data_IF_585968715728
#
_entry.id   IF_585968715728
#
_cell.length_a   1.000
_cell.length_b   1.000
_cell.length_c   1.000
_cell.angle_alpha   90.00
_cell.angle_beta   90.00
_cell.angle_gamma   90.00
#
_symmetry.space_group_name_H-M   'P 1'
#
loop_
_entity.id
_entity.type
_entity.pdbx_description
1 polymer ?
#
# COMPACT_ATOMS: atom_id res chain seq x y z
N UNK A 1 2.88 1.71 0.23
CA UNK A 1 1.05 1.63 0.61
C UNK A 1 1.91 1.06 1.51
N UNK A 2 1.24 1.30 3.17
CA UNK A 2 1.63 0.72 4.04
C UNK A 2 0.34 0.43 5.17
N UNK A 3 0.00 -0.72 6.08
CA UNK A 3 -0.87 -1.18 6.73
C UNK A 3 -0.75 -1.02 8.62
N UNK A 4 -1.47 -0.23 8.63
CA UNK A 4 -1.83 -0.34 10.56
C UNK A 4 -3.08 -0.75 10.95
N UNK A 5 -2.61 -1.73 11.99
CA UNK A 5 -3.85 -2.45 12.62
C UNK A 5 -3.96 -1.91 14.14
N UNK A 6 -5.10 -1.39 14.38
CA UNK A 6 -5.23 -0.86 15.62
C UNK A 6 -7.24 -1.85 16.39
N UNK A 7 -7.17 -1.48 17.56
CA UNK A 7 -8.61 -1.44 18.20
C UNK A 7 -9.58 -0.68 18.83
N UNK A 8 -10.98 -0.24 18.57
CA UNK A 8 -11.46 0.82 19.21
C UNK A 8 -12.16 0.24 20.49
N UNK A 9 -11.62 0.37 21.60
CA UNK A 9 -12.38 -0.36 22.69
C UNK A 9 -12.29 -1.70 23.49
N UNK A 10 -12.22 -2.45 22.20
CA UNK A 10 -11.90 -3.85 22.01
C UNK A 10 -11.46 -4.86 21.38
N UNK A 11 -11.12 -6.00 21.77
CA UNK A 11 -9.88 -6.44 20.36
C UNK A 11 -10.67 -7.20 19.09
N UNK A 12 -11.97 -7.07 19.65
CA UNK A 12 -13.04 -7.98 18.31
C UNK A 12 -13.40 -6.39 17.53
N UNK A 13 -13.27 -5.42 18.03
CA UNK A 13 -13.10 -4.26 16.73
C UNK A 13 -11.66 -3.87 16.26
N UNK A 14 -11.48 -4.63 15.39
CA UNK A 14 -9.88 -4.14 15.00
C UNK A 14 -10.51 -3.60 13.79
N UNK A 15 -9.25 -2.54 13.35
CA UNK A 15 -9.86 -1.15 12.17
C UNK A 15 -8.38 -1.65 11.75
N UNK A 16 -8.19 -1.71 10.36
CA UNK A 16 -6.98 -1.69 9.27
C UNK A 16 -7.05 0.09 8.69
N UNK A 17 -5.95 0.82 8.77
CA UNK A 17 -5.74 1.70 8.12
C UNK A 17 -5.11 1.24 7.13
N UNK A 18 -5.28 1.35 5.69
CA UNK A 18 -4.72 1.63 4.66
C UNK A 18 -4.03 3.10 4.33
N UNK A 19 -2.94 3.08 3.62
CA UNK A 19 -2.57 4.19 3.57
C UNK A 19 -1.80 4.22 2.49
N UNK A 20 -1.71 5.48 1.17
CA UNK A 20 -0.79 5.64 -0.19
C UNK A 20 -0.64 7.08 0.65
N UNK A 21 1.11 6.95 0.80
CA UNK A 21 2.03 8.16 0.69
C UNK A 21 2.64 8.52 -0.09
N UNK A 22 3.02 9.71 -0.45
CA UNK A 22 3.82 10.60 -0.97
C UNK A 22 5.48 10.77 -0.79
N UNK A 23 6.11 10.12 -1.14
CA UNK A 23 7.36 10.92 -0.53
C UNK A 23 8.02 11.62 -0.39
N UNK A 24 7.65 12.28 -1.85
CA UNK A 24 8.26 13.55 -2.54
C UNK A 24 7.95 14.45 -1.39
N UNK A 25 6.32 14.75 -1.40
CA UNK A 25 5.66 15.44 -0.83
C UNK A 25 5.55 15.36 1.06
N UNK A 26 5.98 14.26 1.32
CA UNK A 26 5.85 13.80 2.62
C UNK A 26 4.44 13.91 2.92
N UNK A 27 3.46 13.33 2.22
CA UNK A 27 1.87 13.35 2.20
C UNK A 27 1.11 12.66 2.34
N UNK A 28 0.12 12.23 3.27
CA UNK A 28 -0.68 11.01 2.89
C UNK A 28 -1.60 11.58 1.74
N UNK A 29 -1.87 10.72 0.73
CA UNK A 29 -2.87 11.47 -0.40
C UNK A 29 -4.36 10.88 -0.18
N UNK A 30 -4.09 9.76 0.00
CA UNK A 30 -5.65 8.67 0.56
C UNK A 30 -5.11 7.60 1.72
N UNK A 31 -6.33 7.49 2.33
CA UNK A 31 -6.59 6.45 3.43
C UNK A 31 -8.24 6.12 3.55
N UNK A 32 -8.11 5.02 3.93
CA UNK A 32 -9.04 3.95 4.20
C UNK A 32 -9.29 3.07 5.36
N UNK A 33 -10.11 3.41 5.99
CA UNK A 33 -10.46 2.57 7.56
C UNK A 33 -11.57 1.28 7.05
N UNK A 34 -10.91 -0.20 7.53
CA UNK A 34 -11.84 -1.30 6.91
C UNK A 34 -11.33 -2.46 7.63
N UNK A 35 -11.52 -3.59 7.21
CA UNK A 35 -10.97 -5.15 7.51
C UNK A 35 -9.82 -5.00 6.60
N UNK A 36 -9.41 -5.59 6.97
CA UNK A 36 -8.37 -6.46 6.12
C UNK A 36 -8.60 -7.41 4.89
N UNK A 37 -9.17 -7.18 3.25
CA UNK A 37 -10.07 -7.10 2.81
C UNK A 37 -9.82 -7.19 1.41
N UNK A 38 -10.13 -7.34 0.43
CA UNK A 38 -9.86 -7.11 -1.20
C UNK A 38 -10.60 -5.80 -1.03
N UNK A 39 -11.82 -6.06 -0.94
CA UNK A 39 -12.50 -5.01 -0.99
C UNK A 39 -12.61 -3.49 -0.24
N UNK A 40 -12.03 -3.68 0.70
CA UNK A 40 -11.07 -2.16 1.53
C UNK A 40 -9.85 -1.91 0.29
N UNK A 41 -9.14 -2.58 -0.22
CA UNK A 41 -7.90 -1.93 -0.64
C UNK A 41 -8.81 -1.67 -2.43
N UNK A 42 -9.90 -2.42 -2.93
CA UNK A 42 -10.33 -1.69 -4.10
C UNK A 42 -10.82 -0.76 -3.90
N UNK A 43 -11.21 0.09 -2.55
CA UNK A 43 -11.92 1.14 -2.64
C UNK A 43 -10.69 2.16 -2.43
N UNK A 44 -9.38 1.77 -1.29
CA UNK A 44 -7.76 2.71 -1.81
C UNK A 44 -7.68 3.04 -3.33
N UNK A 45 -7.64 1.89 -3.79
CA UNK A 45 -7.08 1.84 -5.38
C UNK A 45 -8.16 2.72 -6.45
N UNK A 46 -9.41 2.67 -5.88
CA UNK A 46 -10.68 3.71 -6.50
C UNK A 46 -10.27 5.34 -6.15
N UNK A 47 -9.53 5.40 -4.98
CA UNK A 47 -9.15 6.86 -4.78
C UNK A 47 -7.48 7.26 -4.90
N UNK A 48 -7.13 5.94 -5.63
CA UNK A 48 -5.53 6.58 -6.19
C UNK A 48 -5.83 6.94 -7.70
N UNK A 49 -7.10 6.38 -8.30
CA UNK A 49 -7.03 6.45 -9.41
C UNK A 49 -7.49 7.90 -10.21
N UNK A 50 -7.56 8.90 -9.24
CA UNK A 50 -7.43 10.92 -9.44
C UNK A 50 -5.77 10.56 -9.37
N UNK A 51 -4.88 10.13 -8.97
CA UNK A 51 -3.28 10.24 -8.64
C UNK A 51 -2.77 9.13 -10.27
N UNK A 52 -1.72 9.93 -10.36
CA UNK A 52 -0.23 9.38 -10.84
C UNK A 52 0.76 8.12 -10.08
N UNK A 53 -0.07 7.05 -9.55
CA UNK A 53 0.85 6.37 -8.82
C UNK A 53 1.77 5.44 -9.94
N UNK A 54 2.95 6.11 -9.70
CA UNK A 54 4.07 5.12 -10.22
C UNK A 54 4.66 4.32 -9.48
N UNK A 55 4.64 3.82 -8.40
CA UNK A 55 5.60 2.50 -7.73
C UNK A 55 4.54 2.74 -6.43
N UNK A 56 4.35 1.21 -6.36
CA UNK A 56 3.63 0.38 -5.09
C UNK A 56 5.14 -0.29 -4.40
N UNK A 57 4.91 0.54 -3.30
CA UNK A 57 6.12 -0.38 -2.17
C UNK A 57 4.49 -0.86 -1.06
N UNK A 58 4.72 -2.29 -1.20
CA UNK A 58 3.67 -2.91 -0.18
C UNK A 58 4.26 -3.93 0.44
N UNK A 59 4.33 -4.61 1.19
CA UNK A 59 4.39 -5.98 2.23
C UNK A 59 4.17 -6.57 0.83
N UNK A 60 4.94 -8.06 1.52
CA UNK A 60 5.07 -9.10 0.70
C UNK A 60 3.61 -9.94 1.02
N UNK A 61 2.50 -9.10 0.99
CA UNK A 61 0.88 -10.12 1.54
C UNK A 61 0.40 -10.14 -0.26
N UNK A 62 0.13 -12.11 -0.15
CA UNK A 62 -0.33 -12.41 -1.68
C UNK A 62 -1.37 -11.78 -2.39
N UNK A 63 -2.39 -10.73 -1.50
CA UNK A 63 -3.24 -9.81 -2.04
C UNK A 63 -3.02 -9.06 -3.21
N UNK A 64 -1.40 -8.26 -2.90
CA UNK A 64 -1.08 -7.45 -3.05
C UNK A 64 -0.59 -7.94 -5.03
N UNK A 65 0.40 -8.97 -5.02
CA UNK A 65 0.98 -9.25 -6.04
C UNK A 65 -0.35 -10.08 -7.00
N UNK A 66 -1.40 -10.35 -6.10
CA UNK A 66 -2.56 -10.58 -7.39
C UNK A 66 -3.10 -9.45 -8.06
N UNK A 67 -3.21 -8.48 -7.35
CA UNK A 67 -3.95 -6.84 -8.00
C UNK A 67 -2.51 -6.02 -8.55
N UNK A 68 -1.70 -6.20 -8.28
CA UNK A 68 -0.59 -5.13 -8.39
C UNK A 68 0.46 -5.44 -9.31
N UNK A 69 0.76 -6.99 -9.33
CA UNK A 69 1.70 -7.61 -10.34
C UNK A 69 1.62 -7.18 -11.47
N UNK A 70 0.36 -6.07 -12.54
CA UNK A 70 0.67 -5.18 -13.59
C UNK A 70 1.41 -4.62 -13.65
N UNK A 71 1.73 -3.58 -12.30
CA UNK A 71 2.00 -2.30 -12.32
C UNK A 71 3.24 -2.25 -11.67
N UNK A 72 4.37 -2.55 -11.98
CA UNK A 72 5.67 -2.28 -10.88
C UNK A 72 5.81 -2.28 -9.93
N UNK A 73 5.26 -3.69 -9.13
CA UNK A 73 5.54 -3.71 -7.83
C UNK A 73 7.33 -4.44 -7.94
N UNK A 74 7.84 -3.20 -7.24
CA UNK A 74 9.51 -3.09 -7.13
C UNK A 74 9.28 -3.84 -5.41
N UNK A 75 9.63 -5.20 -5.62
CA UNK A 75 10.32 -5.68 -4.11
C UNK A 75 11.07 -5.05 -3.35
N UNK A 76 11.51 -4.97 -1.74
CA UNK A 76 12.66 -4.34 -1.42
C UNK A 76 13.69 -5.09 -1.80
N UNK A 77 13.93 -6.56 -2.84
CA UNK A 77 15.16 -6.88 -3.07
C UNK A 77 15.23 -6.02 -4.42
N UNK A 78 14.44 -5.99 -5.30
CA UNK A 78 13.81 -5.27 -6.36
C UNK A 78 15.02 -3.74 -6.26
N UNK A 79 14.89 -3.45 -5.51
CA UNK A 79 15.45 -1.63 -4.93
C UNK A 79 16.77 -1.77 -4.76
N UNK A 80 17.38 -2.67 -3.92
CA UNK A 80 18.72 -3.09 -3.73
C UNK A 80 19.90 -3.62 -4.93
N UNK A 81 18.82 -4.48 -5.80
CA UNK A 81 19.25 -4.37 -7.16
C UNK A 81 19.71 -3.02 -7.81
N UNK A 82 19.00 -2.26 -8.52
CA UNK A 82 18.43 -1.26 -9.23
C UNK A 82 19.58 -0.05 -8.45
N UNK A 83 19.78 -0.20 -7.01
CA UNK A 83 20.84 1.18 -6.67
C UNK A 83 21.85 0.08 -6.95
N UNK A 84 22.30 -0.63 -6.78
CA UNK A 84 23.78 -1.77 -6.88
C UNK A 84 24.39 -1.65 -8.39
N UNK A 85 23.31 -0.98 -9.34
CA UNK A 85 23.83 -0.89 -10.55
C UNK A 85 24.17 0.85 -10.76
N UNK A 86 24.12 1.54 -10.18
CA UNK A 86 24.38 2.59 -10.46
C UNK A 86 26.38 3.19 -9.34
N UNK A 87 26.82 1.90 -8.95
CA UNK A 87 28.16 2.24 -8.52
C UNK A 87 29.14 1.96 -9.20
#
# INVERSE_FOLDING_TARGET
MDEQWGYVGAKSRQRWLFYAYDRIRRTVVAHVFGERTLATLERLLGLLSAFEVVVWMTDGWPLYESRLKENCTLSASDIRSALSGIT
#
